data_IF_102155417730
#
_entry.id   IF_102155417730
#
_cell.length_a   1.000
_cell.length_b   1.000
_cell.length_c   1.000
_cell.angle_alpha   90.00
_cell.angle_beta   90.00
_cell.angle_gamma   90.00
#
_symmetry.space_group_name_H-M   'P 1'
#
loop_
_entity.id
_entity.type
_entity.pdbx_description
1 polymer ?
#
# COMPACT_ATOMS: atom_id res chain seq x y z
N UNK A 1 -23.59 -20.93 15.44
CA UNK A 1 -22.94 -21.26 14.72
C UNK A 1 -21.04 -21.21 14.55
N UNK A 2 -20.22 -21.90 14.78
CA UNK A 2 -18.65 -21.14 14.51
C UNK A 2 -18.60 -21.63 12.89
N UNK A 3 -18.30 -20.74 12.54
CA UNK A 3 -17.42 -20.70 11.24
C UNK A 3 -16.14 -20.90 11.30
N UNK A 4 -15.89 -22.79 11.33
CA UNK A 4 -14.38 -23.05 11.04
C UNK A 4 -13.63 -22.93 9.81
N UNK A 5 -12.40 -22.06 9.61
CA UNK A 5 -12.07 -21.05 8.52
C UNK A 5 -10.62 -22.24 8.59
N UNK A 6 -10.20 -22.60 6.74
CA UNK A 6 -8.65 -23.19 6.69
C UNK A 6 -8.11 -22.31 5.47
N UNK A 7 -7.15 -22.08 5.96
CA UNK A 7 -6.24 -21.80 4.75
C UNK A 7 -6.02 -22.48 3.31
N UNK A 8 -7.04 -21.97 2.59
CA UNK A 8 -5.99 -22.21 1.24
C UNK A 8 -5.05 -22.23 0.88
N UNK A 9 -4.15 -23.17 0.72
CA UNK A 9 -2.69 -23.46 0.34
C UNK A 9 -2.45 -22.98 -0.93
N UNK A 10 -1.12 -22.22 -1.17
CA UNK A 10 -0.76 -21.82 -2.47
C UNK A 10 -1.93 -21.27 -3.27
N UNK A 11 -2.89 -20.89 -2.65
CA UNK A 11 -4.08 -19.83 -3.64
C UNK A 11 -3.60 -19.32 -4.58
N UNK A 12 -2.37 -17.98 -4.35
CA UNK A 12 -1.90 -17.32 -5.68
C UNK A 12 -1.02 -18.24 -6.67
N UNK A 13 -1.24 -18.00 -7.65
CA UNK A 13 -0.93 -18.82 -8.95
C UNK A 13 0.27 -17.50 -9.49
N UNK A 14 1.52 -17.45 -8.91
CA UNK A 14 2.46 -16.71 -9.70
C UNK A 14 3.37 -17.06 -10.70
N UNK A 15 3.23 -16.50 -11.75
CA UNK A 15 3.88 -16.66 -12.65
C UNK A 15 5.12 -16.42 -12.79
N UNK A 16 6.09 -17.29 -13.61
CA UNK A 16 7.27 -17.41 -13.74
C UNK A 16 7.86 -15.69 -13.94
N UNK A 17 9.05 -15.62 -13.38
CA UNK A 17 9.84 -14.05 -13.33
C UNK A 17 9.07 -13.45 -12.30
N UNK A 18 7.77 -13.37 -11.64
CA UNK A 18 7.37 -12.67 -10.64
C UNK A 18 7.62 -13.85 -9.42
N UNK A 19 8.29 -12.91 -8.36
CA UNK A 19 9.09 -13.61 -7.07
C UNK A 19 8.56 -12.30 -5.72
N UNK A 20 8.27 -12.26 -4.79
CA UNK A 20 8.29 -11.81 -3.55
C UNK A 20 8.87 -11.43 -2.70
N UNK A 21 10.30 -12.06 -2.89
CA UNK A 21 11.30 -12.53 -1.71
C UNK A 21 11.10 -13.17 -0.42
N UNK A 22 10.00 -13.66 -0.36
CA UNK A 22 9.34 -13.97 1.21
C UNK A 22 8.89 -12.66 2.02
N UNK A 23 8.46 -11.75 1.42
CA UNK A 23 8.29 -10.44 2.39
C UNK A 23 6.99 -9.80 1.23
N UNK A 24 5.87 -9.62 2.07
CA UNK A 24 4.92 -9.16 1.65
C UNK A 24 4.42 -8.16 2.82
N UNK A 25 4.19 -7.10 2.57
CA UNK A 25 4.05 -5.19 3.28
C UNK A 25 2.49 -5.25 3.32
N UNK A 26 1.46 -6.10 2.52
CA UNK A 26 -0.10 -5.91 2.54
C UNK A 26 -0.49 -6.45 1.65
N UNK A 27 -1.94 -6.81 2.09
CA UNK A 27 -2.86 -7.51 1.12
C UNK A 27 -4.11 -6.10 0.75
N UNK A 28 -5.05 -5.72 0.02
CA UNK A 28 -6.08 -5.34 -0.20
C UNK A 28 -6.88 -5.77 -1.34
N UNK A 29 -8.44 -5.21 -1.29
CA UNK A 29 -9.43 -6.12 -2.17
C UNK A 29 -9.73 -4.97 -2.64
N UNK A 30 -10.24 -5.52 -3.84
CA UNK A 30 -11.16 -4.48 -4.84
C UNK A 30 -13.22 -4.27 -4.41
N UNK A 31 -13.13 -3.65 -5.28
CA UNK A 31 -14.72 -4.21 -5.71
C UNK A 31 -15.00 -5.16 -6.32
N UNK A 32 -14.16 -6.07 -6.80
CA UNK A 32 -14.96 -7.12 -7.76
C UNK A 32 -13.80 -8.57 -7.05
N UNK A 33 -13.76 -8.30 -6.02
CA UNK A 33 -12.70 -9.24 -4.82
C UNK A 33 -11.48 -9.61 -5.13
N UNK A 34 -11.06 -8.67 -6.26
CA UNK A 34 -9.51 -8.83 -6.89
C UNK A 34 -8.46 -8.91 -5.44
N UNK A 35 -7.75 -9.34 -5.23
CA UNK A 35 -6.66 -9.40 -4.33
C UNK A 35 -5.56 -8.39 -4.86
N UNK A 36 -5.22 -7.29 -4.11
CA UNK A 36 -3.80 -7.20 -4.56
C UNK A 36 -3.11 -7.37 -3.17
N UNK A 37 -1.87 -7.66 -3.74
CA UNK A 37 -0.80 -8.12 -3.25
C UNK A 37 0.39 -7.20 -3.45
N UNK A 38 0.98 -6.67 -1.81
CA UNK A 38 2.25 -5.17 -2.13
C UNK A 38 3.09 -6.16 -1.22
N UNK A 39 4.34 -5.89 -2.14
CA UNK A 39 5.36 -7.68 -1.86
C UNK A 39 6.62 -6.74 -2.25
N UNK A 40 7.77 -7.45 -1.62
CA UNK A 40 9.11 -6.39 -1.53
C UNK A 40 10.15 -7.25 -2.98
N UNK A 41 9.05 -7.80 -4.04
CA UNK A 41 9.71 -8.35 -4.77
C UNK A 41 10.32 -8.23 -6.33
N UNK A 42 9.80 -8.58 -7.29
CA UNK A 42 10.22 -7.69 -8.55
C UNK A 42 9.34 -6.59 -8.96
N UNK A 43 7.62 -7.51 -9.18
CA UNK A 43 6.54 -6.41 -8.70
C UNK A 43 6.16 -6.11 -7.54
N UNK A 44 6.43 -5.08 -6.79
CA UNK A 44 6.24 -4.58 -5.87
C UNK A 44 4.44 -4.89 -5.57
N UNK A 45 3.73 -4.43 -6.86
CA UNK A 45 1.92 -5.17 -6.84
C UNK A 45 1.73 -6.44 -7.67
N UNK A 46 0.87 -7.18 -6.81
CA UNK A 46 0.75 -8.56 -8.15
C UNK A 46 -0.85 -8.07 -8.04
N UNK A 47 -1.59 -8.50 -8.81
CA UNK A 47 -3.44 -8.37 -8.53
C UNK A 47 -3.56 -10.41 -9.09
N UNK A 48 -4.65 -10.55 -8.24
CA UNK A 48 -5.01 -11.72 -8.29
C UNK A 48 -6.65 -11.69 -8.44
N UNK A 49 -7.33 -12.77 -8.81
CA UNK A 49 -8.37 -12.81 -9.24
C UNK A 49 -9.06 -13.82 -7.48
N UNK A 50 -10.54 -14.08 -7.22
CA UNK A 50 -10.24 -14.50 -5.79
C UNK A 50 -10.12 -16.22 -6.51
N UNK A 51 -9.67 -16.32 -6.92
CA UNK A 51 -9.51 -17.61 -7.14
C UNK A 51 -8.17 -17.92 -7.40
N UNK A 52 -7.39 -16.68 -7.10
CA UNK A 52 -5.96 -16.99 -6.67
C UNK A 52 -5.51 -17.16 -8.42
N UNK A 53 -5.91 -16.47 -9.66
CA UNK A 53 -5.27 -16.42 -10.95
C UNK A 53 -4.54 -14.78 -10.82
N UNK A 54 -3.54 -14.88 -11.40
CA UNK A 54 -3.06 -13.64 -11.70
C UNK A 54 -3.22 -13.04 -13.03
N UNK A 55 -4.01 -11.74 -12.73
CA UNK A 55 -4.37 -10.99 -13.80
C UNK A 55 -3.45 -9.79 -14.30
N UNK A 56 -2.51 -8.79 -13.17
CA UNK A 56 -1.82 -7.81 -13.48
C UNK A 56 -0.95 -7.71 -12.83
N UNK A 57 0.71 -6.87 -12.79
CA UNK A 57 1.40 -6.42 -11.77
C UNK A 57 2.01 -5.46 -12.07
N UNK A 58 2.47 -4.27 -11.72
CA UNK A 58 2.94 -3.09 -11.57
C UNK A 58 3.83 -2.72 -10.56
N UNK A 59 4.75 -1.51 -10.64
CA UNK A 59 5.67 -1.11 -9.51
C UNK A 59 6.84 -1.15 -9.67
N UNK A 60 7.38 -1.91 -10.63
CA UNK A 60 9.11 -2.49 -11.22
C UNK A 60 9.80 -1.71 -10.96
N UNK A 61 10.66 -1.59 -9.73
CA UNK A 61 11.59 -0.65 -9.53
C UNK A 61 10.94 0.86 -9.00
N UNK A 62 9.81 0.97 -8.65
CA UNK A 62 9.30 1.99 -8.55
C UNK A 62 9.49 2.22 -6.85
N UNK A 63 9.30 0.89 -6.03
CA UNK A 63 9.22 1.09 -4.60
C UNK A 63 10.86 0.46 -3.77
N UNK A 64 11.48 1.64 -2.92
CA UNK A 64 12.25 1.23 -1.85
C UNK A 64 12.22 -0.31 -1.17
N UNK A 65 11.15 0.04 0.07
CA UNK A 65 10.52 -0.73 0.46
C UNK A 65 8.65 -1.00 0.96
N UNK A 66 8.10 -1.83 0.18
CA UNK A 66 6.53 -1.79 0.11
C UNK A 66 6.10 -2.03 1.49
N UNK A 67 5.34 -1.80 2.08
CA UNK A 67 4.78 -1.22 3.53
C UNK A 67 3.50 -1.48 3.33
N UNK A 68 2.62 -0.04 3.15
CA UNK A 68 0.82 -0.77 3.45
C UNK A 68 0.88 -0.67 2.18
N UNK A 69 -0.48 -1.16 1.94
CA UNK A 69 -1.93 -0.77 0.72
C UNK A 69 -3.32 -0.65 1.29
N UNK A 70 -3.80 0.26 0.52
CA UNK A 70 -5.26 0.14 1.29
C UNK A 70 -6.06 0.38 -0.14
N UNK A 71 -7.62 0.43 -0.73
CA UNK A 71 -8.04 0.05 -1.24
C UNK A 71 -9.46 1.20 -1.08
N UNK A 72 -9.76 2.30 -1.45
CA UNK A 72 -11.11 2.88 -1.10
C UNK A 72 -12.35 2.29 -2.44
N UNK A 73 -13.24 3.10 -1.60
CA UNK A 73 -14.48 2.53 -2.31
C UNK A 73 -14.81 2.42 -3.85
N UNK A 74 -13.82 3.88 -4.54
CA UNK A 74 -13.82 3.86 -5.97
C UNK A 74 -12.51 2.90 -6.74
N UNK A 75 -12.28 1.60 -6.05
CA UNK A 75 -10.88 1.25 -6.47
C UNK A 75 -9.76 2.30 -6.77
N UNK A 76 -9.73 3.21 -6.00
CA UNK A 76 -8.63 4.02 -5.98
C UNK A 76 -7.47 2.94 -4.95
N UNK A 77 -6.24 2.97 -5.27
CA UNK A 77 -5.38 2.28 -4.63
C UNK A 77 -3.94 3.66 -3.89
N UNK A 78 -3.89 2.82 -2.72
CA UNK A 78 -3.09 3.72 -1.46
C UNK A 78 -1.94 2.74 -1.25
N UNK A 79 -0.85 3.14 -1.82
CA UNK A 79 0.59 2.93 -1.47
C UNK A 79 1.19 3.33 -0.40
N UNK A 80 1.93 2.55 0.59
CA UNK A 80 3.03 3.27 1.50
C UNK A 80 4.08 2.77 1.61
N UNK A 81 5.12 3.32 0.55
CA UNK A 81 6.88 2.96 0.68
C UNK A 81 7.60 3.49 2.15
N UNK A 82 8.04 2.59 2.95
CA UNK A 82 8.72 3.07 4.15
C UNK A 82 10.16 2.87 3.88
N UNK A 83 11.27 3.35 4.85
CA UNK A 83 12.58 3.58 4.77
C UNK A 83 12.61 4.49 3.65
N UNK A 84 13.95 4.56 2.60
CA UNK A 84 14.26 5.42 1.77
C UNK A 84 13.29 5.91 0.78
N UNK A 85 12.02 4.88 0.80
CA UNK A 85 11.16 5.59 -0.43
C UNK A 85 10.47 7.01 0.48
N UNK A 86 9.86 6.48 1.59
CA UNK A 86 9.30 7.76 2.74
C UNK A 86 8.27 8.38 1.86
N UNK A 87 7.02 7.97 1.60
CA UNK A 87 6.58 8.65 0.51
C UNK A 87 4.88 8.05 0.81
N UNK A 88 3.33 8.46 0.29
CA UNK A 88 2.47 7.69 0.10
C UNK A 88 1.94 7.75 -0.87
N UNK A 89 1.25 7.05 -1.83
CA UNK A 89 1.00 7.39 -3.38
C UNK A 89 -0.23 6.77 -3.42
N UNK A 90 -1.37 7.84 -4.21
CA UNK A 90 -2.72 6.74 -3.86
C UNK A 90 -2.56 7.09 -5.92
N UNK A 91 -3.17 5.81 -6.90
CA UNK A 91 -3.29 5.54 -8.00
C UNK A 91 -4.84 5.28 -8.28
N UNK A 92 -4.72 5.64 -9.47
CA UNK A 92 -6.28 4.50 -10.34
C UNK A 92 -6.34 3.16 -10.03
N UNK A 93 -6.84 2.58 -10.62
CA UNK A 93 -7.32 1.01 -10.37
C UNK A 93 -6.59 0.66 -11.84
N UNK A 94 -6.24 1.45 -12.78
CA UNK A 94 -5.23 0.89 -13.99
C UNK A 94 -3.49 0.86 -13.20
N UNK A 95 -3.18 1.90 -11.99
CA UNK A 95 -2.15 1.86 -11.48
C UNK A 95 -1.44 2.71 -11.90
N UNK A 96 -2.08 3.93 -12.68
CA UNK A 96 -1.68 5.46 -13.28
C UNK A 96 -1.47 6.16 -11.46
N UNK A 97 -0.08 6.77 -11.27
CA UNK A 97 -0.66 7.88 -10.18
C UNK A 97 -1.17 8.87 -10.23
N UNK A 98 -2.35 9.08 -9.46
CA UNK A 98 -2.84 10.15 -9.06
C UNK A 98 -2.28 11.32 -9.01
N UNK A 99 -1.63 10.81 -7.32
CA UNK A 99 -0.31 11.92 -6.40
C UNK A 99 0.15 11.20 -5.84
N UNK A 100 1.16 11.97 -5.07
CA UNK A 100 2.54 11.15 -4.01
C UNK A 100 2.35 12.25 -2.98
N UNK A 101 2.58 11.58 -1.44
CA UNK A 101 3.06 12.86 -0.54
C UNK A 101 4.21 12.18 -0.05
N UNK A 102 5.56 13.10 0.25
CA UNK A 102 6.56 12.62 0.54
C UNK A 102 7.76 12.79 -0.64
N UNK A 103 8.73 12.31 -0.39
CA UNK A 103 9.92 12.41 -1.25
C UNK A 103 10.88 11.59 -0.79
N UNK A 104 11.48 10.68 -1.70
CA UNK A 104 12.48 9.63 -1.79
C UNK A 104 13.66 10.28 -0.85
N UNK A 105 14.05 9.73 0.13
CA UNK A 105 15.44 10.19 0.85
C UNK A 105 14.90 11.96 1.49
N UNK A 106 14.29 12.17 1.51
CA UNK A 106 13.96 13.01 2.44
C UNK A 106 13.21 12.84 3.75
N UNK A 107 14.06 12.27 4.59
CA UNK A 107 13.06 12.30 5.87
C UNK A 107 13.35 13.26 6.77
N UNK A 108 12.19 13.46 7.33
CA UNK A 108 12.00 14.18 8.33
C UNK A 108 12.83 14.03 9.68
N UNK A 109 13.68 14.96 10.41
CA UNK A 109 14.24 14.34 11.47
C UNK A 109 13.76 13.20 11.94
N UNK A 110 14.49 12.41 12.97
CA UNK A 110 14.00 11.64 13.88
C UNK A 110 13.17 12.22 15.45
N UNK A 111 11.81 11.70 15.53
CA UNK A 111 10.67 12.59 16.22
C UNK A 111 10.25 13.99 15.98
N UNK A 112 10.97 14.32 14.98
CA UNK A 112 10.76 15.77 14.04
C UNK A 112 8.91 16.02 14.45
N UNK A 113 8.20 15.37 14.02
CA UNK A 113 6.96 15.36 13.70
C UNK A 113 6.59 16.02 12.19
N UNK A 114 7.75 16.22 11.39
CA UNK A 114 7.03 16.82 10.08
C UNK A 114 6.96 15.02 9.33
N UNK A 115 6.34 15.20 8.30
CA UNK A 115 5.85 14.84 7.00
C UNK A 115 7.26 14.18 6.15
N UNK A 116 7.77 13.18 6.06
CA UNK A 116 7.50 11.50 7.34
C UNK A 116 8.85 11.05 7.53
N UNK A 117 8.88 10.50 8.27
CA UNK A 117 10.04 9.41 8.54
C UNK A 117 9.66 7.94 9.06
N UNK A 118 9.56 7.44 7.83
CA UNK A 118 9.52 6.07 7.16
C UNK A 118 7.85 6.06 7.74
N UNK A 119 6.93 6.31 7.35
CA UNK A 119 5.03 6.30 7.45
C UNK A 119 5.06 4.29 7.47
N UNK A 120 4.51 3.99 7.85
CA UNK A 120 4.11 2.68 8.02
C UNK A 120 2.56 1.58 7.22
N UNK A 121 1.71 2.80 7.36
CA UNK A 121 -0.09 2.14 6.87
C UNK A 121 -0.44 3.47 6.98
N UNK A 122 -1.73 3.03 5.79
CA UNK A 122 -2.92 4.19 5.60
C UNK A 122 -4.16 3.69 5.47
N UNK A 123 -5.03 4.57 6.75
CA UNK A 123 -7.11 4.43 6.71
C UNK A 123 -7.22 5.50 5.73
N UNK A 124 -8.34 5.16 5.40
CA UNK A 124 -9.29 5.95 4.74
C UNK A 124 -10.35 5.96 5.23
N UNK A 125 -10.53 7.01 5.83
CA UNK A 125 -12.67 7.75 6.04
C UNK A 125 -13.50 7.31 4.62
N UNK A 126 -14.02 6.53 4.93
CA UNK A 126 -14.89 5.70 4.34
C UNK A 126 -16.29 6.78 3.49
N UNK A 127 -16.14 7.86 4.22
CA UNK A 127 -17.39 9.01 3.86
C UNK A 127 -16.98 9.98 3.32
N UNK A 128 -15.77 10.50 3.81
CA UNK A 128 -15.30 11.69 3.29
C UNK A 128 -13.72 11.64 2.81
N UNK A 129 -13.19 10.80 3.00
CA UNK A 129 -12.00 10.33 1.74
C UNK A 129 -10.59 10.89 2.86
N UNK A 130 -11.14 11.22 4.03
CA UNK A 130 -9.94 11.64 4.59
C UNK A 130 -8.92 10.12 5.24
N UNK A 131 -7.33 11.08 5.33
CA UNK A 131 -6.52 9.77 5.16
C UNK A 131 -5.48 9.87 6.34
N UNK A 132 -5.63 8.86 6.93
CA UNK A 132 -4.87 8.30 7.94
C UNK A 132 -3.54 7.61 8.15
N UNK A 133 -2.38 8.42 8.02
CA UNK A 133 -1.22 7.81 7.51
C UNK A 133 -0.40 7.85 9.37
N UNK A 134 0.24 6.30 9.33
CA UNK A 134 0.66 6.22 11.14
C UNK A 134 2.38 5.99 10.66
N UNK A 135 2.86 7.33 10.75
CA UNK A 135 4.32 7.46 10.72
C UNK A 135 4.99 7.30 12.22
N UNK A 136 5.35 5.44 11.80
CA UNK A 136 5.90 5.43 13.03
C UNK A 136 7.10 4.81 13.10
N UNK A 137 8.52 4.58 12.27
CA UNK A 137 9.30 3.64 12.45
C UNK A 137 10.52 4.78 13.22
N UNK A 138 10.44 6.07 12.30
CA UNK A 138 11.13 6.81 12.89
C UNK A 138 10.32 8.63 13.35
N UNK A 139 8.75 8.73 13.37
CA UNK A 139 8.61 9.41 13.75
C UNK A 139 7.49 8.97 14.98
N UNK A 140 6.70 9.28 15.82
CA UNK A 140 5.44 8.88 16.38
C UNK A 140 4.49 9.39 16.35
N UNK A 141 3.81 9.49 15.39
CA UNK A 141 2.71 10.37 14.80
C UNK A 141 1.83 10.02 14.09
N UNK A 142 0.75 10.28 13.75
CA UNK A 142 -0.57 10.18 12.75
C UNK A 142 -0.59 11.04 11.86
N UNK A 143 -0.66 11.54 11.04
CA UNK A 143 -0.62 12.28 10.27
C UNK A 143 -2.27 12.26 9.85
N UNK A 144 -3.17 13.61 9.59
CA UNK A 144 -3.77 13.73 8.55
C UNK A 144 -4.25 14.58 7.67
N UNK A 145 -4.56 13.99 6.38
CA UNK A 145 -4.58 14.57 5.25
C UNK A 145 -5.55 14.93 4.68
N UNK A 146 -6.26 15.34 3.75
CA UNK A 146 -7.53 15.58 2.86
C UNK A 146 -7.02 14.51 1.64
N UNK A 147 -8.26 14.13 1.08
CA UNK A 147 -8.65 13.20 0.05
C UNK A 147 -7.46 13.39 -1.34
N UNK A 148 -7.20 15.01 -1.79
CA UNK A 148 -5.89 15.36 -2.29
C UNK A 148 -4.98 14.98 -1.56
N UNK A 149 -4.83 14.65 -0.84
CA UNK A 149 -3.26 14.31 -0.56
C UNK A 149 -2.53 15.87 0.12
N UNK A 150 -3.35 16.67 0.33
CA UNK A 150 -2.49 17.48 1.30
C UNK A 150 -2.89 17.67 3.07
N UNK A 151 -1.52 18.34 3.65
CA UNK A 151 -1.81 18.17 4.77
C UNK A 151 -2.86 19.10 5.59
N UNK A 152 -3.51 18.49 6.53
CA UNK A 152 -4.47 19.33 7.69
C UNK A 152 -3.61 19.24 8.78
N UNK A 153 -3.30 18.04 9.15
CA UNK A 153 -2.70 17.48 10.75
C UNK A 153 -2.00 16.87 11.14
#
# INVERSE_FOLDING_TARGET
MSSNYEPVKNWAKIPMGISFYGDCGGVAVDSKDNVYVFNRGTDPVCVFDPEGNFLRSFGHGEFDRPHGIEIDNEDNIYLVDDGPGNFIQKRDNNGKVIFTVGERGKEAPWQGGDMFNRPTDIAIHPTTGELFISDGYGNSRVHKLNPDGEHIL
#
